data_IF_776391852992
#
_entry.id   IF_776391852992
#
_cell.length_a   1.000
_cell.length_b   1.000
_cell.length_c   1.000
_cell.angle_alpha   90.00
_cell.angle_beta   90.00
_cell.angle_gamma   90.00
#
_symmetry.space_group_name_H-M   'P 1'
#
loop_
_entity.id
_entity.type
_entity.pdbx_description
1 polymer ?
#
# COMPACT_ATOMS: atom_id res chain seq x y z
N UNK A 1 -12.15 -18.91 4.64
CA UNK A 1 -11.43 -18.02 6.06
C UNK A 1 -9.68 -18.69 6.14
N UNK A 2 -8.60 -18.14 5.26
CA UNK A 2 -7.71 -18.45 5.84
C UNK A 2 -6.69 -18.82 7.01
N UNK A 3 -7.59 -18.60 8.26
CA UNK A 3 -6.70 -19.05 9.58
C UNK A 3 -8.50 -19.55 10.37
N UNK A 4 -8.78 -20.88 9.95
CA UNK A 4 -9.69 -21.86 10.97
C UNK A 4 -9.60 -21.93 11.84
N UNK A 5 -8.60 -22.19 12.40
CA UNK A 5 -7.60 -22.37 13.98
C UNK A 5 -7.90 -21.11 15.01
N UNK A 6 -7.83 -20.09 14.17
CA UNK A 6 -7.43 -18.85 14.72
C UNK A 6 -9.04 -18.09 15.19
N UNK A 7 -9.75 -18.96 14.32
CA UNK A 7 -10.71 -18.20 14.48
C UNK A 7 -12.11 -19.19 15.32
N UNK A 8 -10.97 -20.43 15.35
CA UNK A 8 -11.95 -21.46 16.27
C UNK A 8 -11.61 -20.66 18.17
N UNK A 9 -10.31 -20.75 18.29
CA UNK A 9 -9.81 -20.19 18.99
C UNK A 9 -10.43 -19.11 19.54
N UNK A 10 -10.59 -17.91 19.08
CA UNK A 10 -11.14 -16.58 19.27
C UNK A 10 -12.55 -16.94 19.85
N UNK A 11 -13.54 -18.18 18.96
CA UNK A 11 -14.97 -17.78 19.27
C UNK A 11 -15.18 -18.79 20.78
N UNK A 12 -14.07 -19.76 20.73
CA UNK A 12 -13.62 -20.41 22.07
C UNK A 12 -13.65 -18.82 23.45
N UNK A 13 -12.50 -18.14 22.99
CA UNK A 13 -12.21 -16.92 23.63
C UNK A 13 -13.63 -15.93 24.27
N UNK A 14 -14.26 -15.82 23.23
CA UNK A 14 -15.61 -14.96 23.56
C UNK A 14 -16.76 -15.49 24.02
N UNK A 15 -16.68 -17.09 24.10
CA UNK A 15 -17.48 -17.83 24.75
C UNK A 15 -17.54 -18.12 26.08
N UNK A 16 -15.80 -18.00 26.58
CA UNK A 16 -15.79 -17.94 28.37
C UNK A 16 -15.96 -16.40 29.23
N UNK A 17 -16.36 -17.38 30.32
CA UNK A 17 -16.46 -16.37 32.02
C UNK A 17 -15.60 -15.19 31.84
N UNK A 18 -14.83 -15.28 31.69
CA UNK A 18 -13.83 -14.47 31.69
C UNK A 18 -13.75 -13.37 30.46
N UNK A 19 -14.56 -13.47 29.25
CA UNK A 19 -14.81 -12.28 28.34
C UNK A 19 -15.70 -11.53 29.05
N UNK A 20 -16.75 -12.52 29.84
CA UNK A 20 -18.23 -11.84 30.16
C UNK A 20 -17.61 -10.85 31.52
N UNK A 21 -16.60 -11.08 31.83
CA UNK A 21 -15.92 -10.23 33.44
C UNK A 21 -14.77 -9.91 32.59
N UNK A 22 -14.87 -9.38 31.91
CA UNK A 22 -14.04 -8.05 30.52
C UNK A 22 -12.58 -8.28 31.17
N UNK A 23 -11.60 -9.66 31.49
CA UNK A 23 -10.12 -10.04 31.56
C UNK A 23 -9.62 -9.21 30.58
N UNK A 24 -8.53 -8.55 31.01
CA UNK A 24 -7.62 -7.42 30.38
C UNK A 24 -6.70 -8.61 29.30
N UNK A 25 -6.57 -9.42 29.79
CA UNK A 25 -5.56 -10.50 28.78
C UNK A 25 -5.72 -11.48 28.08
N UNK A 26 -7.52 -11.55 28.36
CA UNK A 26 -8.23 -12.27 27.89
C UNK A 26 -8.34 -11.04 26.06
N UNK A 27 -9.07 -10.20 26.56
CA UNK A 27 -9.05 -9.26 25.54
C UNK A 27 -8.39 -8.58 24.91
N UNK A 28 -7.06 -8.21 25.19
CA UNK A 28 -5.50 -8.81 24.48
C UNK A 28 -4.96 -9.58 23.77
N UNK A 29 -5.64 -11.11 24.05
CA UNK A 29 -5.94 -12.15 23.11
C UNK A 29 -6.67 -12.41 21.96
N UNK A 30 -7.71 -11.82 22.44
CA UNK A 30 -8.72 -11.71 21.07
C UNK A 30 -8.48 -10.92 20.27
N UNK A 31 -8.38 -9.53 20.81
CA UNK A 31 -7.72 -8.41 19.55
C UNK A 31 -6.12 -9.22 18.83
N UNK A 32 -5.40 -9.65 19.75
CA UNK A 32 -4.48 -10.22 18.91
C UNK A 32 -4.54 -11.18 17.90
N UNK A 33 -5.61 -11.75 17.89
CA UNK A 33 -6.06 -12.58 17.04
C UNK A 33 -7.14 -12.12 16.10
N UNK A 34 -7.91 -11.37 16.22
CA UNK A 34 -8.28 -10.10 15.05
C UNK A 34 -7.70 -10.23 14.10
N UNK A 35 -6.49 -9.51 14.80
CA UNK A 35 -5.38 -8.55 14.52
C UNK A 35 -4.87 -9.81 12.94
N UNK A 36 -4.73 -10.77 13.13
CA UNK A 36 -4.04 -12.00 12.74
C UNK A 36 -5.15 -12.26 11.59
N UNK A 37 -6.62 -12.50 12.00
CA UNK A 37 -7.12 -12.77 10.85
C UNK A 37 -8.37 -11.23 9.94
N UNK A 38 -7.68 -10.51 10.57
CA UNK A 38 -7.98 -9.15 9.68
C UNK A 38 -7.07 -9.37 8.32
N UNK A 39 -7.80 -9.56 7.47
CA UNK A 39 -7.68 -9.73 5.98
C UNK A 39 -7.35 -8.38 5.58
N UNK A 40 -6.60 -7.69 5.91
CA UNK A 40 -6.37 -5.88 5.34
C UNK A 40 -5.92 -6.94 4.16
N UNK A 41 -7.32 -7.18 3.27
CA UNK A 41 -6.74 -6.83 1.56
C UNK A 41 -6.45 -5.35 1.84
N UNK A 42 -4.90 -5.47 2.01
CA UNK A 42 -3.77 -4.17 0.70
C UNK A 42 -4.39 -4.37 -0.35
N UNK A 43 -5.64 -3.52 -0.38
CA UNK A 43 -6.18 -2.71 -1.49
C UNK A 43 -5.08 -2.10 -1.67
N UNK A 44 -3.71 -3.03 -3.01
CA UNK A 44 -2.68 -2.67 -3.54
C UNK A 44 -3.53 -1.56 -4.66
N UNK A 45 -3.74 -0.47 -4.19
CA UNK A 45 -4.47 0.42 -5.27
C UNK A 45 -3.76 0.07 -6.98
N UNK A 46 -4.35 -0.37 -7.76
CA UNK A 46 -4.01 -0.43 -8.98
C UNK A 46 -3.11 0.19 -9.27
N UNK A 47 -1.99 0.10 -9.26
CA UNK A 47 -1.23 1.39 -9.65
C UNK A 47 -0.65 1.61 -11.44
N UNK A 48 -1.39 0.31 -11.76
CA UNK A 48 -1.65 -0.07 -13.05
C UNK A 48 -2.88 0.81 -13.46
N UNK A 49 -2.18 2.20 -14.33
CA UNK A 49 -3.02 3.22 -14.86
C UNK A 49 -2.68 4.96 -14.31
N UNK A 50 -2.27 5.29 -13.04
CA UNK A 50 -1.83 6.38 -13.16
C UNK A 50 -0.76 6.82 -14.09
N UNK A 51 -1.17 8.26 -14.70
CA UNK A 51 -0.24 8.94 -15.74
C UNK A 51 0.62 9.67 -14.40
N UNK A 52 1.92 9.78 -15.31
CA UNK A 52 3.12 10.70 -14.58
C UNK A 52 3.69 11.41 -15.35
N UNK A 53 4.28 12.64 -15.25
CA UNK A 53 4.73 13.50 -15.74
C UNK A 53 6.18 13.59 -15.05
N UNK A 54 6.81 13.68 -16.81
CA UNK A 54 8.42 14.12 -15.79
C UNK A 54 8.82 15.34 -16.72
N UNK A 55 9.14 16.17 -15.39
CA UNK A 55 9.23 17.56 -15.72
C UNK A 55 11.07 17.95 -15.82
N UNK A 56 11.80 18.87 -16.46
CA UNK A 56 12.79 19.13 -16.81
C UNK A 56 12.73 20.47 -17.00
N UNK A 57 13.55 21.65 -16.40
CA UNK A 57 14.03 22.53 -16.43
C UNK A 57 12.65 23.67 -16.25
N UNK A 58 11.51 22.91 -15.62
CA UNK A 58 10.13 23.69 -15.66
C UNK A 58 9.26 23.27 -16.92
N UNK A 59 9.44 22.84 -17.69
CA UNK A 59 8.55 22.06 -18.68
C UNK A 59 8.33 20.46 -18.42
N UNK A 60 7.85 20.30 -18.99
CA UNK A 60 7.03 18.73 -18.95
C UNK A 60 7.91 17.84 -20.46
N UNK A 61 8.43 17.06 -19.80
CA UNK A 61 9.40 16.59 -21.28
C UNK A 61 8.64 15.46 -22.02
N UNK A 62 7.94 14.42 -20.90
CA UNK A 62 7.04 13.48 -21.11
C UNK A 62 6.27 13.05 -20.04
N UNK A 63 4.74 12.88 -20.66
CA UNK A 63 3.69 12.32 -19.54
C UNK A 63 3.51 10.47 -20.36
N UNK A 64 3.29 9.82 -19.40
CA UNK A 64 2.63 8.12 -19.46
C UNK A 64 2.30 7.71 -18.10
N UNK A 65 1.63 6.59 -18.71
CA UNK A 65 2.19 5.48 -17.18
C UNK A 65 3.47 5.07 -17.38
N UNK A 66 3.46 4.78 -15.88
CA UNK A 66 5.32 4.21 -15.26
C UNK A 66 5.79 3.24 -16.34
N UNK A 67 5.05 2.59 -17.20
CA UNK A 67 5.62 1.53 -18.07
C UNK A 67 5.60 1.75 -19.44
N UNK A 68 4.92 2.71 -20.11
CA UNK A 68 5.12 3.61 -20.94
C UNK A 68 6.77 4.68 -20.97
N UNK A 69 6.68 5.27 -19.57
CA UNK A 69 7.84 6.02 -19.22
C UNK A 69 9.03 5.28 -19.13
N UNK A 70 8.59 4.14 -18.45
CA UNK A 70 10.58 2.85 -18.65
C UNK A 70 10.71 2.61 -20.11
N UNK A 71 10.05 2.72 -21.04
CA UNK A 71 10.52 1.98 -22.67
C UNK A 71 11.38 3.70 -22.90
N UNK A 72 10.57 4.62 -23.03
CA UNK A 72 10.83 6.07 -23.01
C UNK A 72 12.46 6.64 -22.89
N UNK A 73 12.61 6.37 -21.50
CA UNK A 73 13.15 7.24 -20.31
C UNK A 73 14.47 5.75 -20.40
N UNK A 74 13.95 4.70 -20.64
CA UNK A 74 15.23 3.38 -20.40
C UNK A 74 15.39 3.40 -18.91
N UNK A 75 14.58 3.42 -17.83
CA UNK A 75 14.26 3.09 -16.51
C UNK A 75 13.78 2.70 -16.16
N UNK A 76 13.93 1.79 -15.01
CA UNK A 76 12.91 0.45 -14.46
C UNK A 76 11.67 1.23 -13.56
N UNK A 77 10.27 0.97 -13.97
CA UNK A 77 9.33 1.05 -13.24
C UNK A 77 9.20 1.30 -12.28
N UNK A 78 9.89 0.32 -11.56
CA UNK A 78 9.82 0.80 -9.85
C UNK A 78 10.54 1.98 -9.51
N UNK A 79 11.75 2.30 -9.93
CA UNK A 79 12.67 3.54 -10.07
C UNK A 79 11.38 4.69 -10.31
N UNK A 80 11.18 5.03 -11.48
CA UNK A 80 9.93 5.91 -11.97
C UNK A 80 8.55 5.96 -10.43
N UNK A 81 8.23 4.68 -9.87
CA UNK A 81 7.61 5.04 -8.73
C UNK A 81 8.46 5.71 -7.49
N UNK A 82 9.22 4.93 -6.75
CA UNK A 82 10.34 5.51 -6.05
C UNK A 82 10.57 6.67 -6.33
N UNK A 83 10.61 7.56 -7.46
CA UNK A 83 11.11 8.98 -7.77
C UNK A 83 9.95 9.58 -7.61
N UNK A 84 8.74 9.20 -8.06
CA UNK A 84 7.17 10.03 -7.67
C UNK A 84 7.03 9.94 -6.22
N UNK A 85 6.82 8.99 -5.73
CA UNK A 85 7.23 8.62 -4.00
C UNK A 85 7.90 9.66 -3.26
N UNK A 86 9.23 9.70 -3.49
CA UNK A 86 9.83 10.87 -3.28
C UNK A 86 9.42 12.16 -3.42
N UNK A 87 9.32 12.86 -4.49
CA UNK A 87 9.17 13.65 -4.72
C UNK A 87 10.55 14.68 -5.53
N UNK A 88 11.73 13.80 -5.02
CA UNK A 88 12.74 14.66 -5.57
C UNK A 88 13.38 14.86 -6.86
N UNK A 89 14.27 15.58 -7.41
CA UNK A 89 14.74 16.04 -8.27
C UNK A 89 15.87 15.24 -8.21
N UNK A 90 16.06 14.15 -9.53
CA UNK A 90 17.09 13.30 -9.93
C UNK A 90 18.54 14.06 -10.66
N UNK A 91 19.69 13.28 -10.77
CA UNK A 91 21.10 13.83 -10.88
C UNK A 91 21.12 14.28 -12.10
N UNK A 92 19.85 13.74 -12.80
CA UNK A 92 19.63 14.94 -14.93
C UNK A 92 19.00 15.94 -14.62
N UNK A 93 18.88 16.97 -13.17
CA UNK A 93 17.15 17.70 -13.21
C UNK A 93 15.90 17.47 -13.45
N UNK A 94 15.37 15.93 -13.55
CA UNK A 94 14.11 15.35 -13.74
C UNK A 94 13.63 15.05 -12.64
N UNK A 95 12.38 15.65 -12.75
CA UNK A 95 11.07 15.55 -11.48
C UNK A 95 10.09 14.65 -11.88
N UNK A 96 9.20 14.03 -11.22
CA UNK A 96 7.88 13.06 -11.49
C UNK A 96 7.44 13.17 -10.78
N UNK A 97 6.20 13.56 -11.21
CA UNK A 97 5.00 14.13 -10.74
C UNK A 97 3.55 13.15 -11.35
N UNK A 98 2.61 12.77 -10.29
CA UNK A 98 0.98 12.40 -10.69
C UNK A 98 0.95 13.44 -11.36
N UNK A 99 -0.13 13.17 -12.68
CA UNK A 99 -0.85 13.39 -13.22
C UNK A 99 -1.99 13.24 -12.72
N UNK A 100 -2.84 14.44 -12.17
CA UNK A 100 -3.89 14.54 -11.49
C UNK A 100 -5.00 14.47 -12.45
N UNK A 101 -5.57 13.58 -13.04
CA UNK A 101 -6.67 13.13 -13.66
C UNK A 101 -7.98 14.72 -12.69
N UNK A 102 -8.21 15.41 -13.26
CA UNK A 102 -9.31 16.35 -13.01
C UNK A 102 -10.92 16.21 -13.70
#
# INVERSE_FOLDING_TARGET
MKNKVAYRMMLERLNSRAWEENDERVVAEVQKIAKLTENKEKTRRKRVGRKIAIWQGGRILVTGTAQELSEVISMDKKTIWSRVRRGNVDSKGRQFKYLEEK
#
